data_IF_747383977517
#
_entry.id   IF_747383977517
#
_cell.length_a   1.000
_cell.length_b   1.000
_cell.length_c   1.000
_cell.angle_alpha   90.00
_cell.angle_beta   90.00
_cell.angle_gamma   90.00
#
_symmetry.space_group_name_H-M   'P 1'
#
loop_
_entity.id
_entity.type
_entity.pdbx_description
1 polymer ?
#
# COMPACT_ATOMS: atom_id res chain seq x y z
N UNK A 1 -1.43 -9.10 -5.77
CA UNK A 1 -2.55 -8.38 -4.96
C UNK A 1 -1.82 -7.67 -3.46
N UNK A 2 -2.90 -6.93 -3.31
CA UNK A 2 -2.18 -5.99 -2.51
C UNK A 2 -3.49 -6.20 -1.51
N UNK A 3 -3.28 -5.56 0.22
CA UNK A 3 -4.16 -5.60 1.12
C UNK A 3 -3.22 -4.85 2.28
N UNK A 4 -4.32 -4.00 2.76
CA UNK A 4 -4.17 -2.88 3.69
C UNK A 4 -5.62 -3.22 5.12
N UNK A 5 -4.83 -2.96 6.34
CA UNK A 5 -5.79 -3.10 7.27
C UNK A 5 -5.04 -2.44 8.37
N UNK A 6 -6.27 -1.39 9.11
CA UNK A 6 -5.83 -1.08 10.84
C UNK A 6 -5.03 -2.24 11.88
N UNK A 7 -5.86 -3.38 11.18
CA UNK A 7 -5.61 -4.48 12.82
C UNK A 7 -5.08 -5.63 11.79
N UNK A 8 -3.70 -6.27 12.63
CA UNK A 8 -2.84 -6.93 11.67
C UNK A 8 -3.45 -8.17 11.54
N UNK A 9 -4.38 -8.88 12.43
CA UNK A 9 -5.11 -9.41 12.45
C UNK A 9 -5.97 -10.38 11.42
N UNK A 10 -6.35 -8.70 10.89
CA UNK A 10 -7.15 -9.21 9.37
C UNK A 10 -6.45 -9.17 8.56
N UNK A 11 -5.32 -8.73 8.30
CA UNK A 11 -3.94 -8.87 6.94
C UNK A 11 -3.73 -10.37 7.46
N UNK A 12 -2.90 -11.28 8.61
CA UNK A 12 -2.94 -12.39 8.58
C UNK A 12 -3.65 -13.58 7.99
N UNK A 13 -5.27 -13.10 8.56
CA UNK A 13 -6.50 -14.18 8.42
C UNK A 13 -6.43 -13.74 6.62
N UNK A 14 -6.23 -12.65 6.06
CA UNK A 14 -6.59 -12.67 4.68
C UNK A 14 -5.39 -13.10 4.01
N UNK A 15 -4.21 -13.05 4.38
CA UNK A 15 -3.19 -13.98 3.93
C UNK A 15 -3.26 -15.03 3.93
N UNK A 16 -3.66 -16.01 5.26
CA UNK A 16 -3.82 -17.55 5.57
C UNK A 16 -4.84 -17.86 4.01
N UNK A 17 -5.76 -17.10 4.33
CA UNK A 17 -7.05 -17.45 3.05
C UNK A 17 -6.46 -17.70 1.68
N UNK A 18 -5.76 -16.74 1.14
CA UNK A 18 -5.01 -16.80 -0.03
C UNK A 18 -4.47 -17.90 0.16
N UNK A 19 -3.52 -18.32 1.15
CA UNK A 19 -2.24 -19.29 0.76
C UNK A 19 -3.26 -20.70 0.36
N UNK A 20 -4.70 -20.74 1.03
CA UNK A 20 -5.40 -21.54 1.27
C UNK A 20 -6.23 -21.91 -0.19
N UNK A 21 -6.05 -21.16 -0.88
CA UNK A 21 -6.63 -21.12 -2.02
C UNK A 21 -5.69 -22.07 -3.20
N UNK A 22 -4.39 -22.36 -2.55
CA UNK A 22 -3.32 -23.18 -3.52
C UNK A 22 -3.12 -22.54 -4.78
N UNK A 23 -2.99 -20.97 -4.94
CA UNK A 23 -2.60 -20.30 -6.51
C UNK A 23 -1.05 -21.34 -6.93
N UNK A 24 -0.87 -21.63 -8.05
CA UNK A 24 0.32 -21.67 -8.52
C UNK A 24 1.04 -20.61 -8.67
N UNK A 25 2.52 -21.09 -7.55
CA UNK A 25 3.74 -20.13 -7.63
C UNK A 25 2.78 -18.78 -6.95
N UNK A 26 2.07 -18.77 -5.54
CA UNK A 26 1.73 -17.50 -4.81
C UNK A 26 3.24 -17.44 -3.80
N UNK A 27 3.22 -16.32 -3.99
CA UNK A 27 4.53 -16.08 -3.03
C UNK A 27 4.50 -14.77 -2.39
N UNK A 28 4.97 -14.52 -1.24
CA UNK A 28 4.77 -13.02 -0.34
C UNK A 28 5.74 -11.93 -0.83
N UNK A 29 5.97 -11.33 -2.04
CA UNK A 29 6.62 -10.72 -2.20
C UNK A 29 7.38 -9.54 -1.18
N UNK A 30 6.78 -9.45 -0.18
CA UNK A 30 7.23 -9.01 0.80
C UNK A 30 6.25 -8.76 2.28
N UNK A 31 7.14 -8.75 3.83
CA UNK A 31 5.92 -9.10 4.77
C UNK A 31 5.40 -7.93 5.21
N UNK A 32 3.97 -8.44 5.53
CA UNK A 32 3.45 -7.37 6.26
C UNK A 32 3.82 -6.25 6.87
N UNK A 33 3.77 -5.15 7.27
CA UNK A 33 4.45 -3.91 7.12
C UNK A 33 3.32 -3.05 7.93
N UNK A 34 3.83 -2.41 8.72
CA UNK A 34 2.81 -0.90 9.48
C UNK A 34 2.99 -0.48 8.62
N UNK A 35 2.09 0.93 7.69
CA UNK A 35 2.39 1.76 7.00
C UNK A 35 3.06 2.91 7.57
N UNK A 36 4.41 3.66 7.14
CA UNK A 36 5.25 4.49 7.65
C UNK A 36 4.42 5.57 6.24
N UNK A 37 4.37 6.95 7.28
CA UNK A 37 3.81 7.89 6.75
C UNK A 37 4.43 8.18 5.21
N UNK A 38 4.40 8.09 4.05
CA UNK A 38 5.91 8.56 3.28
C UNK A 38 5.72 9.96 2.70
N UNK A 39 5.32 10.61 3.17
CA UNK A 39 4.89 11.87 3.08
C UNK A 39 6.41 12.89 3.15
N UNK A 40 7.00 12.35 3.70
CA UNK A 40 8.51 13.06 4.14
C UNK A 40 9.85 12.96 3.22
N UNK A 41 9.40 12.49 1.81
CA UNK A 41 10.90 12.58 1.15
C UNK A 41 10.76 13.30 -0.50
N UNK A 42 10.92 14.69 -0.44
CA UNK A 42 11.22 15.36 -1.46
C UNK A 42 11.51 16.56 -1.27
N UNK A 43 12.88 16.87 -0.85
CA UNK A 43 13.42 18.16 -1.33
C UNK A 43 13.35 19.11 0.01
N UNK A 44 14.20 19.87 0.78
CA UNK A 44 14.61 21.05 1.39
C UNK A 44 14.09 21.94 0.53
N UNK A 45 13.12 22.44 1.34
CA UNK A 45 12.40 24.12 1.24
C UNK A 45 11.82 24.25 2.13
N UNK A 46 12.37 24.89 2.99
CA UNK A 46 11.18 25.89 4.22
C UNK A 46 10.38 26.40 3.56
N UNK A 47 9.20 26.25 3.92
CA UNK A 47 8.04 27.15 3.88
C UNK A 47 6.97 27.02 5.16
N UNK A 48 7.02 27.68 6.02
CA UNK A 48 5.97 27.34 7.48
C UNK A 48 4.15 27.08 7.08
N UNK A 49 3.51 26.56 8.06
CA UNK A 49 2.22 26.17 8.04
C UNK A 49 1.12 26.57 8.14
N UNK A 50 0.15 26.76 7.01
CA UNK A 50 -1.15 26.67 7.18
C UNK A 50 -2.25 26.02 6.65
N UNK A 51 -2.89 25.32 7.19
CA UNK A 51 -4.43 25.47 7.00
C UNK A 51 -4.71 23.80 6.22
N UNK A 52 -5.16 23.16 7.19
CA UNK A 52 -5.85 22.27 7.47
C UNK A 52 -6.62 21.88 6.49
N UNK A 53 -6.08 21.01 5.30
CA UNK A 53 -7.01 20.12 4.17
C UNK A 53 -7.64 18.96 5.27
N UNK A 54 -8.22 19.52 5.94
CA UNK A 54 -9.67 17.81 6.38
C UNK A 54 -9.55 17.00 5.01
N UNK A 55 -8.86 15.88 5.76
CA UNK A 55 -8.42 14.88 5.05
C UNK A 55 -9.67 14.39 5.11
N UNK A 56 -10.56 14.72 4.25
CA UNK A 56 -12.04 13.98 4.08
C UNK A 56 -11.80 12.26 4.13
N UNK A 57 -11.93 11.89 5.29
CA UNK A 57 -11.89 10.27 5.78
C UNK A 57 -13.15 9.60 4.75
N UNK A 58 -12.74 9.88 3.24
CA UNK A 58 -13.13 8.49 2.51
C UNK A 58 -12.43 7.46 2.65
N UNK A 59 -13.47 7.27 3.32
CA UNK A 59 -13.37 5.35 4.28
C UNK A 59 -13.31 4.47 2.29
N UNK A 60 -12.34 4.16 1.89
CA UNK A 60 -11.69 3.62 0.93
C UNK A 60 -12.81 2.44 0.40
N UNK A 61 -13.68 2.57 -0.27
CA UNK A 61 -14.53 1.67 -0.11
C UNK A 61 -14.10 0.00 -0.06
N UNK A 62 -14.73 -0.71 1.10
CA UNK A 62 -14.10 -2.12 1.43
C UNK A 62 -14.45 -2.61 -0.17
N UNK A 63 -12.96 -3.03 -0.47
CA UNK A 63 -13.92 -3.94 -1.95
C UNK A 63 -12.38 -4.41 -2.83
N UNK A 64 -12.74 -5.39 -3.91
CA UNK A 64 -11.58 -6.04 -4.49
C UNK A 64 -12.26 -5.06 -5.67
N UNK A 65 -10.52 -4.23 -6.43
CA UNK A 65 -10.40 -3.62 -7.50
C UNK A 65 -9.08 -4.20 -8.64
N UNK A 66 -9.29 -4.88 -9.82
CA UNK A 66 -8.98 -5.45 -10.62
C UNK A 66 -8.22 -3.80 -11.39
N UNK A 67 -7.26 -4.73 -11.59
CA UNK A 67 -6.32 -3.41 -12.50
C UNK A 67 -5.57 -4.33 -13.75
N UNK A 68 -5.63 -3.38 -15.00
CA UNK A 68 -5.16 -4.15 -16.00
C UNK A 68 -3.39 -4.11 -16.47
N UNK A 69 -2.97 -3.58 -15.73
CA UNK A 69 -1.70 -2.80 -15.54
C UNK A 69 -0.88 -2.46 -15.02
N UNK A 70 0.79 -2.82 -14.66
CA UNK A 70 1.39 -2.64 -13.50
C UNK A 70 1.84 -1.05 -13.42
N UNK A 71 1.53 -0.51 -14.43
CA UNK A 71 1.48 0.98 -14.11
C UNK A 71 0.42 1.43 -13.04
N UNK A 72 -1.03 0.93 -13.88
CA UNK A 72 -1.95 1.63 -12.79
C UNK A 72 -1.95 1.22 -10.98
N UNK A 73 -1.26 -0.05 -11.45
CA UNK A 73 -1.49 -0.74 -9.92
C UNK A 73 -0.59 -0.01 -9.03
N UNK A 74 0.62 0.61 -9.80
CA UNK A 74 2.02 1.55 -8.81
C UNK A 74 1.71 3.25 -8.83
N UNK A 75 0.55 3.53 -9.56
CA UNK A 75 -0.12 4.29 -9.00
C UNK A 75 -0.58 4.62 -8.11
N UNK A 76 -1.67 3.24 -7.96
CA UNK A 76 -2.29 3.60 -6.73
C UNK A 76 -1.89 3.23 -5.36
N UNK A 77 -0.66 2.47 -5.58
CA UNK A 77 0.30 2.41 -4.58
C UNK A 77 1.32 3.71 -4.11
N UNK A 78 0.60 4.89 -4.51
CA UNK A 78 1.79 6.27 -4.51
C UNK A 78 0.28 7.10 -3.78
N UNK A 79 -1.03 6.67 -4.37
CA UNK A 79 -2.01 7.26 -3.92
C UNK A 79 -2.24 6.93 -2.53
N UNK A 80 -2.15 5.68 -2.46
CA UNK A 80 -2.34 4.91 -1.20
C UNK A 80 -1.07 5.36 -0.15
N UNK A 81 -0.32 6.16 -0.45
CA UNK A 81 0.81 5.90 0.18
C UNK A 81 1.77 5.02 0.72
N UNK A 82 1.72 3.84 -0.10
CA UNK A 82 2.82 2.71 0.19
C UNK A 82 3.99 2.76 -1.20
N UNK A 83 3.95 3.38 -1.73
CA UNK A 83 4.81 3.55 -3.17
C UNK A 83 6.42 3.01 -2.84
N UNK A 84 6.97 4.01 -2.06
CA UNK A 84 8.62 2.99 -1.46
C UNK A 84 8.49 1.80 -1.00
N UNK A 85 7.54 1.03 -0.05
CA UNK A 85 7.22 -0.10 -0.04
C UNK A 85 7.21 -1.39 -0.99
N UNK A 86 6.28 -0.54 -1.72
CA UNK A 86 5.75 -1.34 -2.97
C UNK A 86 7.07 -1.64 -4.08
N UNK A 87 7.47 -0.58 -4.45
CA UNK A 87 8.97 -0.75 -5.04
C UNK A 87 10.11 -1.30 -4.75
N UNK A 88 10.25 -1.29 -3.15
CA UNK A 88 11.11 -2.45 -2.41
C UNK A 88 10.60 -3.80 -2.40
N UNK A 89 9.92 -4.15 -2.50
CA UNK A 89 9.27 -5.01 -2.42
C UNK A 89 9.44 -5.89 -4.46
N UNK A 90 8.86 -4.42 -4.77
CA UNK A 90 9.32 -4.86 -6.13
C UNK A 90 10.75 -5.26 -7.18
N UNK A 91 11.83 -4.86 -6.27
CA UNK A 91 13.63 -4.96 -6.35
C UNK A 91 13.55 -3.40 -7.31
N UNK A 92 12.49 -2.60 -7.32
CA UNK A 92 12.88 -1.19 -7.97
C UNK A 92 14.22 -0.46 -7.24
N UNK A 93 14.19 -0.62 -6.03
CA UNK A 93 15.02 0.17 -5.11
C UNK A 93 15.27 -0.57 -4.44
N UNK A 94 16.31 -0.50 -3.66
CA UNK A 94 17.13 -1.36 -2.27
C UNK A 94 17.14 -0.93 -1.12
#
# INVERSE_FOLDING_TARGET
>A
MYVESKEKDSIESWVNTVRNLRYKDFQLVTRPDVMADETGSSNGGRIEPSRSKKKTEETSKAGLFEVETVKEFGGLMEQRGVWQWWRKGMGYTS
#
